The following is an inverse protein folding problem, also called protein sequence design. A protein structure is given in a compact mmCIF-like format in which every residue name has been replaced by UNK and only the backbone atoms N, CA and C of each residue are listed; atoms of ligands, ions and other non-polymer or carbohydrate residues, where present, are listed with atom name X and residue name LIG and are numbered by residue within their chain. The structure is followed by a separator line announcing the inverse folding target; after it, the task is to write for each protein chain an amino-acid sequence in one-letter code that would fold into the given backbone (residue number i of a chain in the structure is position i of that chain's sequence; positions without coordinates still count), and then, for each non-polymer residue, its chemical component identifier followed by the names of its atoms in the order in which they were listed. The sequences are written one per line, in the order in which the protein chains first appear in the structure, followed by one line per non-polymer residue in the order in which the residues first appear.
data_IF_649647394175
#
_entry.id   IF_649647394175
#
_cell.length_a   1.000
_cell.length_b   1.000
_cell.length_c   1.000
_cell.angle_alpha   90.00
_cell.angle_beta   90.00
_cell.angle_gamma   90.00
#
_symmetry.space_group_name_H-M   'P 1'
#
loop_
_entity.id
_entity.type
_entity.pdbx_description
1 polymer ?
#
# COMPACT_ATOMS: atom_id res chain seq x y z
N UNK A 1 28.63 -15.79 5.84
CA UNK A 1 27.92 -15.25 7.55
C UNK A 1 26.55 -15.59 7.28
N UNK A 2 26.11 -16.45 8.22
CA UNK A 2 24.85 -17.49 8.25
C UNK A 2 23.69 -16.77 7.69
N UNK A 3 23.29 -17.79 6.52
CA UNK A 3 22.25 -17.74 6.20
C UNK A 3 20.99 -18.30 7.37
N UNK A 4 20.33 -17.12 7.68
CA UNK A 4 19.77 -17.34 8.17
C UNK A 4 18.24 -18.25 7.74
N UNK A 5 18.12 -18.81 7.88
CA UNK A 5 16.55 -19.68 7.42
C UNK A 5 15.01 -18.93 7.36
N UNK A 6 15.17 -17.62 6.79
CA UNK A 6 14.00 -16.72 7.14
C UNK A 6 12.72 -17.23 7.30
N UNK A 7 11.93 -17.32 8.52
CA UNK A 7 10.87 -17.62 8.28
C UNK A 7 9.64 -17.17 7.05
N UNK A 8 9.12 -17.84 6.27
CA UNK A 8 8.60 -17.19 5.36
C UNK A 8 7.61 -16.44 5.67
N UNK A 9 7.34 -15.04 4.97
CA UNK A 9 7.14 -13.76 5.30
C UNK A 9 4.86 -14.38 4.95
N UNK A 10 4.56 -13.94 6.26
CA UNK A 10 2.88 -14.58 5.85
C UNK A 10 2.49 -15.65 6.51
N UNK A 11 4.12 -16.90 7.09
CA UNK A 11 3.35 -17.91 7.47
C UNK A 11 3.35 -17.81 8.78
N UNK A 12 4.27 -17.13 9.38
CA UNK A 12 4.48 -16.80 11.19
C UNK A 12 4.81 -14.98 11.41
N UNK A 13 3.93 -14.77 11.91
CA UNK A 13 4.85 -12.87 11.84
C UNK A 13 6.13 -13.27 12.96
N UNK A 14 7.00 -12.17 11.90
CA UNK A 14 8.22 -11.80 13.23
C UNK A 14 7.89 -11.11 13.72
N UNK A 15 8.50 -12.04 14.86
CA UNK A 15 8.48 -11.20 16.42
C UNK A 15 9.20 -9.84 16.62
N UNK A 16 8.46 -8.67 17.05
CA UNK A 16 9.29 -7.30 17.39
C UNK A 16 9.42 -7.04 19.11
N UNK A 17 10.73 -7.95 18.94
CA UNK A 17 11.92 -7.98 20.12
C UNK A 17 12.98 -7.40 19.93
N UNK A 18 13.35 -6.34 19.35
CA UNK A 18 14.47 -5.44 19.24
C UNK A 18 14.50 -4.26 18.64
N UNK A 19 15.26 -3.13 19.05
CA UNK A 19 15.03 -1.63 17.68
C UNK A 19 15.62 -2.48 16.75
N UNK A 20 14.88 -2.03 15.75
CA UNK A 20 15.97 -2.20 13.92
C UNK A 20 16.88 -1.29 13.88
N UNK A 21 18.04 -1.67 13.31
CA UNK A 21 19.24 -1.10 12.70
C UNK A 21 18.66 0.24 12.02
N UNK A 22 19.78 1.35 12.11
CA UNK A 22 19.56 2.62 11.13
C UNK A 22 19.33 2.22 9.25
N UNK A 23 18.73 3.01 8.18
CA UNK A 23 18.73 2.65 7.38
C UNK A 23 19.86 2.84 6.36
N UNK A 24 20.95 2.55 5.88
CA UNK A 24 21.95 2.91 5.06
C UNK A 24 21.94 2.43 3.81
N UNK A 25 20.81 3.46 3.08
CA UNK A 25 20.63 2.71 1.60
C UNK A 25 20.30 4.16 0.83
N UNK A 26 20.94 4.32 -0.47
CA UNK A 26 20.64 5.53 -1.14
C UNK A 26 18.93 6.11 -1.33
N UNK A 27 17.96 5.31 -1.57
CA UNK A 27 17.12 5.02 -1.53
C UNK A 27 16.14 5.29 -0.16
N UNK A 28 16.38 5.98 0.88
CA UNK A 28 16.11 5.94 1.97
C UNK A 28 15.55 7.19 2.02
N UNK A 29 16.23 8.68 1.01
CA UNK A 29 15.57 9.53 0.96
C UNK A 29 15.34 9.80 -0.58
N UNK A 30 14.80 8.83 -1.46
CA UNK A 30 15.04 8.62 -2.39
C UNK A 30 13.28 9.20 -3.27
N UNK A 31 13.02 9.61 -3.99
CA UNK A 31 11.51 10.40 -4.58
C UNK A 31 11.07 9.02 -4.82
N UNK A 32 11.53 8.00 -5.44
CA UNK A 32 10.94 6.50 -6.06
C UNK A 32 11.21 5.27 -5.34
N UNK A 33 10.80 4.98 -4.25
CA UNK A 33 11.02 3.86 -3.70
C UNK A 33 10.34 2.43 -3.85
N UNK A 34 9.25 2.80 -4.16
CA UNK A 34 8.29 1.15 -4.63
C UNK A 34 8.77 1.05 -5.99
N UNK A 35 9.37 -0.60 -6.02
CA UNK A 35 9.45 -1.40 -7.42
C UNK A 35 8.13 -1.17 -7.79
N UNK A 36 6.59 -1.30 -7.35
CA UNK A 36 5.00 -0.91 -8.29
C UNK A 36 4.84 0.46 -8.63
N UNK A 37 3.91 0.64 -9.76
CA UNK A 37 3.34 1.78 -10.05
C UNK A 37 1.71 1.22 -9.43
N UNK A 38 1.33 2.16 -8.73
CA UNK A 38 0.19 1.94 -8.04
C UNK A 38 -1.13 3.08 -8.52
N UNK A 39 -2.06 3.02 -8.69
CA UNK A 39 -3.29 4.41 -8.65
C UNK A 39 -2.87 4.33 -7.32
N UNK A 40 -3.36 5.78 -6.85
CA UNK A 40 -3.33 6.53 -5.80
C UNK A 40 -1.62 6.37 -4.85
N UNK A 41 -0.60 6.30 -5.85
CA UNK A 41 0.66 6.23 -5.22
C UNK A 41 1.12 7.50 -5.27
N UNK A 42 0.39 8.39 -3.65
CA UNK A 42 0.56 10.03 -4.03
C UNK A 42 2.30 10.05 -3.52
N UNK A 43 3.40 10.03 -4.47
CA UNK A 43 4.36 10.34 -3.32
C UNK A 43 4.28 11.89 -2.48
N UNK A 44 3.19 12.51 -3.04
CA UNK A 44 3.62 14.00 -2.58
C UNK A 44 2.60 13.42 -1.11
N UNK A 45 1.95 12.76 -1.05
CA UNK A 45 0.69 12.40 0.14
C UNK A 45 1.33 11.77 1.12
N UNK A 46 2.48 10.64 0.94
CA UNK A 46 3.57 9.99 1.43
C UNK A 46 4.18 11.00 2.75
N UNK A 47 4.80 12.12 1.69
CA UNK A 47 5.62 13.48 2.96
C UNK A 47 4.38 13.74 3.66
N UNK A 48 3.34 14.32 3.43
CA UNK A 48 2.60 15.11 4.56
C UNK A 48 2.04 14.50 5.46
N UNK A 49 2.02 12.95 5.36
CA UNK A 49 1.86 11.70 6.22
C UNK A 49 3.07 11.70 7.38
N UNK A 50 4.45 11.70 6.85
CA UNK A 50 5.23 11.48 7.45
C UNK A 50 5.78 12.73 8.34
N UNK A 51 5.08 14.15 7.47
CA UNK A 51 5.27 15.41 8.78
C UNK A 51 3.87 14.87 9.56
N UNK A 52 3.09 14.37 9.50
CA UNK A 52 1.99 14.57 10.47
C UNK A 52 2.51 13.36 11.91
N UNK A 53 2.43 12.22 11.40
CA UNK A 53 3.16 11.58 12.10
C UNK A 53 4.02 12.16 13.17
N UNK A 54 5.45 12.28 12.61
CA UNK A 54 6.69 13.03 12.92
C UNK A 54 6.34 14.56 14.35
N UNK A 55 4.96 15.03 13.77
CA UNK A 55 4.71 16.13 14.72
C UNK A 55 3.33 15.41 15.43
N UNK A 56 2.46 14.46 15.49
CA UNK A 56 2.41 13.83 16.32
C UNK A 56 3.45 12.94 17.47
N UNK A 57 4.59 12.98 17.17
CA UNK A 57 5.43 12.12 18.02
C UNK A 57 6.08 13.00 19.20
N UNK A 58 5.48 14.60 18.79
CA UNK A 58 5.90 15.86 19.51
C UNK A 58 4.99 15.74 20.79
N UNK A 59 3.92 14.61 20.93
CA UNK A 59 2.75 15.06 21.94
C UNK A 59 2.85 14.07 22.82
N UNK A 60 2.51 13.93 24.37
CA UNK A 60 2.72 13.57 25.21
C UNK A 60 1.64 11.90 24.45
N UNK A 61 0.10 12.47 23.44
CA UNK A 61 -0.38 11.42 23.21
C UNK A 61 -0.16 10.18 22.19
N UNK A 62 1.24 10.62 21.56
CA UNK A 62 1.75 10.00 20.44
C UNK A 62 3.48 10.20 20.63
N UNK A 63 3.87 9.32 21.66
CA UNK A 63 5.38 9.65 21.41
C UNK A 63 6.57 8.63 21.08
N UNK A 64 5.95 7.85 20.25
CA UNK A 64 6.96 6.91 19.15
C UNK A 64 5.32 5.77 18.59
N UNK A 65 6.07 5.42 17.01
CA UNK A 65 5.58 4.72 16.69
C UNK A 65 6.50 3.60 16.23
N UNK A 66 6.17 2.74 17.01
CA UNK A 66 6.58 1.30 17.07
C UNK A 66 6.17 -0.17 15.79
N UNK A 67 4.99 0.38 15.02
CA UNK A 67 4.62 -0.10 14.50
C UNK A 67 3.55 0.84 13.14
N UNK A 68 3.60 0.78 12.28
CA UNK A 68 3.00 1.20 11.10
C UNK A 68 2.20 -0.01 10.55
N UNK A 69 1.28 0.46 10.00
CA UNK A 69 0.23 -0.46 10.19
C UNK A 69 -0.59 -0.11 8.28
N UNK A 70 0.13 -0.70 7.63
CA UNK A 70 -0.83 -0.17 6.02
C UNK A 70 -1.51 -1.52 5.18
N UNK A 71 -3.12 -1.23 5.84
CA UNK A 71 -3.93 -2.55 5.40
C UNK A 71 -3.93 -2.52 4.00
N UNK A 72 -3.97 -1.50 3.16
CA UNK A 72 -4.40 -1.58 1.69
C UNK A 72 -2.49 -1.26 0.92
N UNK A 73 -1.91 -2.12 1.01
CA UNK A 73 -0.66 -1.64 0.90
C UNK A 73 -0.24 -1.06 -0.44
N UNK A 74 -0.84 -2.30 -2.07
CA UNK A 74 -0.87 -1.23 -2.84
C UNK A 74 0.38 -1.59 -3.50
N UNK A 75 0.96 0.13 -3.60
CA UNK A 75 2.33 0.31 -4.08
C UNK A 75 3.21 0.56 -2.43
N UNK A 76 2.53 0.56 -1.53
CA UNK A 76 3.31 0.52 -0.34
C UNK A 76 4.47 2.05 -0.38
N UNK A 77 4.31 2.84 -0.94
CA UNK A 77 4.85 3.82 -0.91
C UNK A 77 5.00 5.18 0.04
N UNK A 78 3.70 5.48 0.93
CA UNK A 78 3.98 5.56 2.35
C UNK A 78 4.80 4.98 2.98
N UNK A 79 4.71 4.01 3.22
CA UNK A 79 5.46 2.72 4.11
C UNK A 79 6.82 2.65 4.11
N UNK A 80 7.48 2.67 2.70
CA UNK A 80 8.84 2.44 2.61
C UNK A 80 9.14 4.06 2.52
N UNK A 81 8.68 5.11 2.68
CA UNK A 81 9.12 6.36 2.40
C UNK A 81 9.52 6.57 4.32
N UNK A 82 8.33 6.33 4.98
CA UNK A 82 8.53 6.46 6.78
C UNK A 82 9.55 5.55 6.98
N UNK A 83 9.72 4.52 7.00
CA UNK A 83 10.26 3.03 7.58
C UNK A 83 11.82 3.92 7.30
N UNK A 84 12.01 4.18 5.85
CA UNK A 84 13.29 4.38 5.37
C UNK A 84 13.96 5.86 6.10
N UNK A 85 13.13 7.01 6.55
CA UNK A 85 13.68 8.19 6.63
C UNK A 85 13.29 7.89 8.50
N UNK A 86 13.23 6.67 8.76
CA UNK A 86 13.12 6.86 10.19
C UNK A 86 12.18 6.98 10.83
N UNK A 87 10.82 7.71 10.56
CA UNK A 87 10.19 8.57 11.01
C UNK A 87 9.12 7.41 11.73
N UNK A 88 9.33 6.18 11.18
CA UNK A 88 8.44 4.91 12.09
C UNK A 88 9.38 3.72 12.07
N UNK A 89 9.44 3.24 13.33
CA UNK A 89 10.46 2.22 13.87
C UNK A 89 10.13 0.90 12.26
N UNK A 90 8.94 0.77 11.79
CA UNK A 90 8.49 -0.81 11.51
C UNK A 90 7.09 -0.26 10.42
N UNK A 91 6.99 -1.12 9.25
CA UNK A 91 5.82 -1.28 8.62
C UNK A 91 5.33 -2.71 8.70
N UNK A 92 4.16 -2.65 8.80
CA UNK A 92 3.37 -4.37 8.32
C UNK A 92 2.50 -3.95 6.88
N UNK A 93 2.53 -4.81 6.11
CA UNK A 93 1.98 -4.33 4.67
C UNK A 93 1.17 -5.50 4.82
N UNK A 94 -0.17 -5.40 4.59
CA UNK A 94 -1.03 -5.84 3.96
C UNK A 94 -1.57 -5.41 2.54
N UNK A 95 -2.20 -6.81 2.22
CA UNK A 95 -3.04 -6.32 0.46
C UNK A 95 -4.00 -7.73 0.96
N UNK A 96 -5.46 -7.53 0.41
CA UNK A 96 -6.43 -8.56 0.18
C UNK A 96 -6.19 -8.95 -1.38
N UNK A 97 -5.36 -8.67 -2.10
CA UNK A 97 -4.87 -9.04 -3.59
C UNK A 97 -3.89 -10.20 -3.23
N UNK A 98 -4.44 -11.29 -3.58
CA UNK A 98 -3.16 -12.27 -3.42
C UNK A 98 -1.51 -12.17 -4.14
N UNK A 99 -1.88 -11.18 -5.72
CA UNK A 99 -0.78 -11.31 -6.39
C UNK A 99 -0.20 -9.89 -6.01
N UNK A 100 -0.82 -8.91 -5.08
CA UNK A 100 0.08 -7.88 -4.40
C UNK A 100 1.20 -8.37 -2.97
N UNK A 101 -0.08 -9.22 -2.60
CA UNK A 101 0.40 -9.59 -1.18
C UNK A 101 2.02 -11.04 -1.47
N UNK A 102 1.44 -11.23 -2.32
CA UNK A 102 2.59 -12.28 -3.29
C UNK A 102 3.73 -11.68 -3.57
N UNK A 103 3.69 -10.28 -4.27
CA UNK A 103 4.90 -9.73 -4.52
C UNK A 103 5.35 -9.32 -3.48
N UNK A 104 5.13 -8.29 -2.58
CA UNK A 104 5.78 -7.77 -1.13
C UNK A 104 6.44 -8.68 -0.47
N UNK A 105 5.52 -10.35 -0.21
CA UNK A 105 6.46 -10.91 0.13
C UNK A 105 7.79 -11.92 -0.70
N UNK A 106 7.44 -12.17 -1.47
CA UNK A 106 8.84 -12.72 -2.15
C UNK A 106 9.67 -11.29 -2.37
N UNK A 107 9.59 -9.78 -3.17
CA UNK A 107 10.50 -9.04 -2.50
C UNK A 107 11.37 -8.65 -1.83
N UNK A 108 10.47 -8.93 -0.53
CA UNK A 108 11.15 -8.84 0.82
C UNK A 108 11.91 -9.94 1.29
N UNK A 109 11.51 -10.87 0.86
CA UNK A 109 12.36 -12.61 1.70
C UNK A 109 13.11 -13.20 0.96
N UNK A 110 12.98 -12.88 -0.83
CA UNK A 110 13.55 -14.06 -1.70
C UNK A 110 13.92 -13.00 -2.83
N UNK A 111 14.37 -11.78 -2.10
CA UNK A 111 14.37 -10.58 -3.24
C UNK A 111 15.35 -10.53 -4.22
N UNK A 112 16.91 -11.58 -4.33
CA UNK A 112 17.50 -11.66 -5.57
C UNK A 112 16.93 -12.87 -6.42
N UNK A 113 15.77 -14.04 -6.07
CA UNK A 113 15.24 -14.84 -6.43
C UNK A 113 14.45 -13.74 -7.36
N UNK A 114 13.87 -12.81 -7.16
CA UNK A 114 13.01 -11.84 -7.93
C UNK A 114 13.57 -11.29 -8.97
N UNK A 115 14.71 -10.84 -8.92
CA UNK A 115 15.81 -9.83 -8.96
C UNK A 115 16.12 -10.64 -10.55
N UNK A 116 16.61 -11.82 -9.90
CA UNK A 116 16.99 -12.89 -11.35
C UNK A 116 15.47 -13.04 -12.20
N UNK A 117 14.36 -13.76 -11.68
CA UNK A 117 13.51 -13.90 -12.31
C UNK A 117 12.92 -12.52 -13.08
N UNK A 118 12.74 -11.57 -12.59
CA UNK A 118 12.63 -10.02 -13.23
C UNK A 118 13.67 -9.60 -14.36
N UNK A 119 14.85 -10.40 -14.47
CA UNK A 119 16.01 -10.04 -15.06
C UNK A 119 15.29 -10.59 -16.93
N UNK A 120 15.70 -12.13 -16.26
CA UNK A 120 15.56 -13.07 -17.20
C UNK A 120 14.05 -12.48 -17.97
N UNK A 121 12.79 -12.23 -17.47
CA UNK A 121 11.82 -11.68 -18.06
C UNK A 121 12.07 -10.62 -18.86
N UNK A 122 12.97 -9.25 -18.54
CA UNK A 122 13.20 -8.54 -18.92
C UNK A 122 14.07 -9.01 -20.59
N UNK A 123 15.00 -9.52 -20.14
CA UNK A 123 16.09 -9.77 -21.59
C UNK A 123 15.62 -10.35 -22.12
N UNK A 124 14.55 -11.31 -21.99
CA UNK A 124 13.75 -12.49 -22.85
C UNK A 124 12.80 -11.81 -23.46
N UNK A 125 11.95 -10.97 -23.14
CA UNK A 125 10.63 -10.53 -23.66
C UNK A 125 10.22 -9.09 -23.72
N UNK A 126 10.96 -8.09 -22.90
CA UNK A 126 10.52 -6.66 -23.00
C UNK A 126 11.75 -5.82 -23.55
N UNK A 127 13.31 -6.20 -23.20
CA UNK A 127 13.76 -5.97 -24.34
C UNK A 127 13.93 -6.24 -26.04
N UNK A 128 13.44 -7.11 -25.71
CA UNK A 128 12.89 -7.74 -27.32
C UNK A 128 11.63 -6.65 -27.83
N UNK A 129 10.66 -6.62 -27.21
CA UNK A 129 9.37 -5.57 -27.74
C UNK A 129 7.59 -6.17 -28.21
N UNK A 130 7.99 -5.27 -28.87
CA UNK A 130 6.74 -5.88 -30.10
C UNK A 130 5.95 -6.98 -29.45
N UNK A 131 5.72 -7.98 -30.83
CA UNK A 131 4.82 -8.96 -30.93
C UNK A 131 5.24 -10.07 -29.79
N UNK A 132 6.68 -10.15 -29.37
CA UNK A 132 7.36 -10.97 -28.09
C UNK A 132 6.62 -10.33 -26.70
N UNK A 133 6.95 -9.23 -26.38
CA UNK A 133 6.52 -8.61 -25.07
C UNK A 133 5.11 -8.79 -25.41
N UNK A 134 4.14 -8.29 -26.60
CA UNK A 134 2.65 -8.77 -26.40
C UNK A 134 2.72 -10.16 -25.86
N UNK A 135 3.56 -11.16 -26.73
CA UNK A 135 3.04 -12.85 -26.13
C UNK A 135 3.05 -13.17 -25.07
N UNK A 136 3.95 -12.47 -24.29
CA UNK A 136 4.44 -12.55 -22.70
C UNK A 136 3.17 -11.84 -21.48
N UNK A 137 3.20 -10.80 -22.00
CA UNK A 137 1.90 -10.25 -21.34
C UNK A 137 1.12 -10.94 -21.69
N UNK A 138 0.15 -11.88 -22.64
CA UNK A 138 -0.91 -12.15 -22.40
C UNK A 138 -0.51 -13.94 -21.96
N UNK A 139 0.23 -14.37 -21.67
CA UNK A 139 0.82 -15.45 -21.39
C UNK A 139 0.45 -15.13 -19.64
N UNK A 140 1.28 -13.89 -19.23
CA UNK A 140 0.99 -13.46 -17.44
C UNK A 140 -0.81 -13.08 -17.01
N UNK A 141 -1.10 -12.95 -18.47
CA UNK A 141 -2.71 -12.48 -18.44
C UNK A 141 -3.57 -13.68 -18.00
N UNK A 142 -3.04 -14.61 -18.66
CA UNK A 142 -4.01 -15.62 -18.66
C UNK A 142 -3.43 -16.81 -17.54
N UNK A 143 -1.79 -16.54 -17.05
CA UNK A 143 -1.20 -17.35 -15.80
C UNK A 143 -1.86 -17.86 -14.84
N UNK A 144 -2.86 -19.30 -15.11
CA UNK A 144 -2.86 -20.01 -13.48
C UNK A 144 -1.49 -20.71 -13.03
N UNK A 145 -1.45 -21.45 -11.45
CA UNK A 145 -0.65 -22.27 -11.08
C UNK A 145 -1.53 -23.49 -11.48
N UNK A 146 -0.41 -24.53 -11.70
CA UNK A 146 -1.15 -26.03 -12.37
C UNK A 146 -1.08 -26.84 -10.75
N UNK A 147 -2.14 -27.57 -10.92
CA UNK A 147 -2.27 -28.78 -9.88
C UNK A 147 -0.91 -29.30 -9.45
N UNK A 148 -0.59 -29.35 -8.19
CA UNK A 148 0.93 -29.57 -7.62
C UNK A 148 1.68 -28.76 -7.84
N UNK A 149 1.51 -27.50 -8.42
CA UNK A 149 2.65 -26.30 -8.21
C UNK A 149 3.07 -26.07 -6.57
N UNK A 150 4.21 -26.23 -6.23
CA UNK A 150 4.65 -25.93 -5.08
C UNK A 150 4.22 -24.37 -4.12
N UNK A 151 3.94 -24.34 -2.89
CA UNK A 151 3.66 -22.91 -2.85
C UNK A 151 4.64 -21.76 -3.01
N UNK A 152 5.83 -22.46 -2.90
CA UNK A 152 7.28 -21.75 -2.58
C UNK A 152 7.50 -20.80 -4.52
N UNK A 153 6.81 -21.87 -5.11
CA UNK A 153 7.31 -21.61 -6.99
C UNK A 153 5.77 -20.82 -7.03
N UNK A 154 4.71 -21.50 -6.72
CA UNK A 154 3.08 -20.51 -6.82
C UNK A 154 3.34 -19.11 -6.36
N UNK A 155 4.52 -18.64 -5.22
CA UNK A 155 4.43 -17.27 -5.09
C UNK A 155 5.48 -16.75 -5.62
N UNK A 156 6.26 -17.10 -5.98
CA UNK A 156 7.73 -16.57 -7.22
C UNK A 156 7.11 -16.19 -8.44
N UNK A 157 5.94 -16.62 -8.42
CA UNK A 157 5.20 -16.91 -10.41
C UNK A 157 4.25 -15.78 -9.81
N UNK A 158 3.26 -15.88 -9.12
CA UNK A 158 2.75 -14.43 -8.42
C UNK A 158 3.47 -13.24 -8.54
N UNK A 159 4.46 -13.07 -7.70
CA UNK A 159 5.17 -12.00 -7.23
C UNK A 159 5.63 -11.69 -9.06
N UNK A 160 6.41 -12.45 -9.89
CA UNK A 160 6.59 -12.16 -11.11
C UNK A 160 5.77 -11.28 -12.15
N UNK A 161 4.43 -12.02 -12.47
CA UNK A 161 3.46 -11.92 -12.64
C UNK A 161 2.85 -10.12 -12.07
N UNK A 162 2.64 -10.12 -11.04
CA UNK A 162 2.44 -8.82 -10.50
C UNK A 162 3.70 -7.51 -10.91
N UNK A 163 4.60 -7.90 -11.26
CA UNK A 163 5.67 -6.68 -11.40
C UNK A 163 5.76 -6.50 -12.69
N UNK A 164 5.47 -7.91 -13.41
CA UNK A 164 5.52 -7.62 -15.02
C UNK A 164 4.60 -6.98 -15.89
N UNK A 165 3.24 -7.32 -14.88
CA UNK A 165 2.05 -7.01 -15.58
C UNK A 165 2.16 -5.22 -15.07
N UNK A 166 2.39 -4.45 -14.15
CA UNK A 166 2.16 -3.45 -12.96
C UNK A 166 3.06 -2.61 -14.26
N UNK A 167 4.41 -3.03 -15.26
CA UNK A 167 5.72 -2.35 -15.80
C UNK A 167 5.12 -2.53 -17.34
N UNK A 168 3.66 -3.34 -17.95
CA UNK A 168 4.01 -3.27 -18.43
C UNK A 168 2.55 -3.19 -19.14
N UNK A 169 1.16 -2.83 -18.03
CA UNK A 169 -0.18 -2.35 -18.28
C UNK A 169 -0.37 -1.10 -18.54
N UNK A 170 -1.21 -0.29 -18.98
CA UNK A 170 -1.18 1.07 -19.12
C UNK A 170 -1.99 1.51 -17.69
N UNK A 171 -0.97 2.16 -16.66
CA UNK A 171 -1.19 3.02 -15.89
C UNK A 171 -0.38 1.95 -14.46
N UNK A 172 -0.14 0.91 -14.91
CA UNK A 172 0.33 -0.07 -13.98
C UNK A 172 -0.92 -0.81 -13.41
N UNK A 173 -2.15 -0.61 -14.08
CA UNK A 173 -3.49 -1.01 -13.42
C UNK A 173 -3.27 -2.51 -13.69
N UNK A 174 -3.43 -4.00 -12.09
CA UNK A 174 -3.75 -4.86 -12.32
C UNK A 174 -4.42 -5.33 -12.78
N UNK A 175 -5.86 -4.38 -12.87
CA UNK A 175 -7.28 -4.73 -13.20
C UNK A 175 -7.37 -5.49 -14.30
N UNK A 176 -8.60 -6.26 -14.86
CA UNK A 176 -8.87 -6.89 -16.08
C UNK A 176 -8.50 -6.29 -17.29
N UNK A 177 -9.65 -4.93 -17.13
CA UNK A 177 -9.91 -3.81 -18.05
C UNK A 177 -8.35 -3.27 -18.83
N UNK A 178 -7.71 -3.11 -18.35
CA UNK A 178 -6.32 -2.43 -18.80
C UNK A 178 -5.57 -3.30 -19.74
N UNK A 179 -5.14 -2.88 -21.17
CA UNK A 179 -4.47 -3.30 -21.82
C UNK A 179 -3.21 -3.15 -21.77
N UNK A 180 -1.89 -3.97 -22.37
CA UNK A 180 -0.87 -3.40 -22.47
C UNK A 180 -0.28 -1.76 -22.86
N UNK A 181 0.72 -1.14 -22.31
CA UNK A 181 0.92 0.02 -22.53
C UNK A 181 1.50 -0.27 -23.88
N UNK A 182 1.22 1.16 -24.96
CA UNK A 182 1.52 1.16 -26.32
C UNK A 182 0.67 0.69 -27.16
N UNK A 183 -0.70 -0.08 -26.48
CA UNK A 183 -1.72 -1.04 -27.40
C UNK A 183 -1.23 -2.24 -27.76
N UNK A 184 -2.43 -2.46 -28.28
CA UNK A 184 -2.18 -4.31 -29.13
C UNK A 184 -1.20 -3.97 -30.41
N UNK A 185 -1.53 -2.81 -31.13
CA UNK A 185 -0.47 -2.48 -32.22
C UNK A 185 0.77 -2.42 -31.79
N UNK A 186 1.17 -1.89 -30.87
CA UNK A 186 2.38 -1.16 -30.46
C UNK A 186 3.05 -0.12 -31.30
N UNK A 187 2.01 0.60 -31.69
CA UNK A 187 1.97 1.82 -32.65
C UNK A 187 2.58 3.35 -31.90
N UNK A 188 2.33 3.25 -30.71
CA UNK A 188 2.83 4.11 -29.78
C UNK A 188 4.02 4.65 -29.33
N UNK A 189 4.31 5.95 -29.30
CA UNK A 189 5.88 6.21 -29.29
C UNK A 189 6.15 5.56 -27.59
N UNK A 190 5.05 5.40 -26.57
CA UNK A 190 5.57 4.60 -26.19
C UNK A 190 5.00 3.18 -26.30
N UNK A 191 6.22 2.19 -26.29
CA UNK A 191 6.24 0.85 -26.54
C UNK A 191 6.06 -0.04 -24.78
N UNK A 192 5.35 -1.07 -24.89
CA UNK A 192 5.17 -2.06 -23.83
C UNK A 192 6.23 -1.66 -22.47
N UNK A 193 7.44 -1.86 -22.95
CA UNK A 193 8.97 -1.69 -22.17
C UNK A 193 8.74 -0.43 -21.33
N UNK A 194 8.35 0.31 -21.94
CA UNK A 194 8.97 1.90 -21.83
C UNK A 194 8.96 1.99 -20.15
N UNK A 195 8.14 1.84 -19.52
CA UNK A 195 8.06 2.04 -18.02
C UNK A 195 8.98 1.06 -17.13
N UNK A 196 9.90 -0.20 -17.85
CA UNK A 196 10.73 -1.66 -17.13
C UNK A 196 11.88 -0.94 -17.09
N UNK A 197 12.36 0.26 -16.66
CA UNK A 197 13.67 0.32 -16.29
C UNK A 197 14.55 -0.32 -15.46
N UNK A 198 15.16 -1.55 -15.91
CA UNK A 198 15.45 -2.36 -15.11
C UNK A 198 16.64 -2.50 -14.10
N UNK A 199 17.18 -1.87 -14.15
CA UNK A 199 18.57 -1.10 -13.07
C UNK A 199 17.61 -0.26 -12.04
N UNK A 200 16.64 0.78 -12.43
CA UNK A 200 15.87 1.05 -11.16
C UNK A 200 15.06 0.76 -10.54
N UNK A 201 14.73 -0.54 -10.78
CA UNK A 201 13.61 -1.99 -10.56
C UNK A 201 14.68 -2.82 -9.25
N UNK A 202 15.56 -3.10 -9.82
CA UNK A 202 16.40 -3.91 -9.10
C UNK A 202 16.80 -3.53 -8.05
N UNK A 203 17.22 -1.68 -8.34
CA UNK A 203 17.36 -1.19 -6.90
C UNK A 203 16.36 -0.57 -5.75
N UNK A 204 15.70 -0.85 -6.35
CA UNK A 204 13.77 -0.73 -5.67
C UNK A 204 13.81 -2.15 -4.87
N UNK A 205 14.35 -2.81 -5.42
CA UNK A 205 14.09 -4.89 -5.03
C UNK A 205 15.01 -4.66 -3.72
N UNK A 206 16.01 -4.67 -4.15
CA UNK A 206 17.19 -4.83 -3.16
C UNK A 206 16.61 -3.50 -1.80
N UNK A 207 16.69 -2.38 -1.73
CA UNK A 207 16.16 -1.61 -0.69
C UNK A 207 15.15 -2.40 -0.17
N UNK A 208 14.15 -2.86 -0.82
CA UNK A 208 12.63 -3.40 0.59
C UNK A 208 13.66 -4.84 1.05
N UNK A 209 14.21 -5.78 0.52
CA UNK A 209 15.33 -6.70 0.94
C UNK A 209 15.62 -6.53 2.15
N UNK A 210 16.70 -4.94 1.70
CA UNK A 210 17.26 -4.64 2.82
C UNK A 210 16.80 -4.33 3.88
N UNK A 211 15.51 -3.43 3.65
CA UNK A 211 14.55 -3.02 4.89
C UNK A 211 13.70 -4.30 5.57
N UNK A 212 13.69 -5.58 4.82
CA UNK A 212 12.91 -6.45 5.44
C UNK A 212 14.37 -7.24 6.77
N UNK A 213 15.24 -6.71 6.35
CA UNK A 213 16.65 -7.57 6.67
C UNK A 213 17.03 -7.44 8.40
N UNK A 214 16.86 -5.40 8.03
CA UNK A 214 16.92 -4.82 9.04
C UNK A 214 15.21 -4.66 10.07
N UNK A 215 14.51 -5.72 9.70
CA UNK A 215 13.54 -5.70 10.66
C UNK A 215 12.46 -4.47 10.53
N UNK A 216 12.96 -3.75 9.45
CA UNK A 216 11.95 -2.64 9.51
C UNK A 216 10.68 -2.98 8.45
N UNK A 217 10.60 -3.53 7.37
CA UNK A 217 9.58 -4.66 7.26
C UNK A 217 9.00 -5.83 8.20
N UNK A 218 8.16 -5.57 9.16
CA UNK A 218 7.76 -6.15 10.17
C UNK A 218 7.44 -7.65 9.34
N UNK A 219 6.36 -7.47 8.63
CA UNK A 219 5.52 -8.88 7.90
C UNK A 219 4.93 -8.24 6.71
N UNK A 220 4.66 -9.22 5.78
CA UNK A 220 3.78 -9.11 4.75
C UNK A 220 2.70 -10.26 5.14
N UNK A 221 1.02 -9.80 5.05
CA UNK A 221 0.27 -10.44 5.00
C UNK A 221 -1.13 -10.13 3.90
N UNK A 222 -1.42 -11.20 3.71
CA UNK A 222 -2.89 -11.76 2.76
C UNK A 222 -3.79 -11.46 3.07
N UNK A 223 -4.26 -10.50 3.93
CA UNK A 223 -5.48 -10.48 4.63
C UNK A 223 -6.26 -9.22 4.03
N UNK A 224 -7.73 -9.23 4.41
CA UNK A 224 -8.28 -7.85 4.21
C UNK A 224 -8.12 -6.95 5.61
N UNK A 225 -8.37 -5.39 5.14
CA UNK A 225 -8.15 -4.84 6.32
C UNK A 225 -8.59 -4.48 7.62
N UNK A 226 -10.01 -5.35 7.63
CA UNK A 226 -10.90 -5.52 9.36
C UNK A 226 -9.80 -6.95 9.93
N UNK A 227 -9.27 -8.30 9.00
CA UNK A 227 -8.48 -9.05 9.64
C UNK A 227 -7.56 -8.70 10.03
N UNK A 228 -6.92 -7.85 9.02
CA UNK A 228 -5.48 -7.08 9.15
C UNK A 228 -5.17 -6.20 10.90
N UNK A 229 -6.09 -5.24 10.70
CA UNK A 229 -6.27 -4.25 12.17
C UNK A 229 -6.69 -5.33 13.45
N UNK A 230 -7.28 -6.77 13.26
CA UNK A 230 -7.41 -7.11 14.55
C UNK A 230 -6.16 -8.66 14.87
N UNK A 231 -5.64 -8.62 13.78
CA UNK A 231 -4.73 -9.39 13.56
C UNK A 231 -3.37 -9.15 14.38
N UNK A 232 -3.50 -7.63 14.27
CA UNK A 232 -1.98 -6.98 14.44
C UNK A 232 -2.21 -7.37 16.53
N UNK A 233 -3.51 -7.10 16.60
CA UNK A 233 -3.21 -7.54 18.58
C UNK A 233 -3.43 -8.46 19.05
N UNK A 234 -3.76 -9.57 18.28
CA UNK A 234 -3.10 -10.96 18.55
C UNK A 234 -2.14 -11.64 18.59
N UNK A 235 -1.13 -11.10 17.30
CA UNK A 235 0.22 -10.98 16.71
C UNK A 235 0.86 -10.92 17.33
N UNK A 236 0.83 -9.52 18.05
CA UNK A 236 2.13 -8.32 18.11
C UNK A 236 1.44 -7.87 19.46
N UNK A 237 0.99 -9.12 20.42
CA UNK A 237 0.58 -8.74 21.97
C UNK A 237 1.72 -7.64 22.92
N UNK A 238 2.91 -7.67 22.87
CA UNK A 238 3.73 -6.81 23.40
C UNK A 238 4.27 -5.53 22.87
N UNK A 239 3.03 -4.84 21.63
CA UNK A 239 2.65 -3.53 21.38
C UNK A 239 1.93 -2.93 22.05
N UNK A 240 2.36 -1.83 22.28
CA UNK A 240 1.45 -0.92 23.25
C UNK A 240 0.65 -0.34 21.85
N UNK A 241 -0.83 -0.35 22.04
CA UNK A 241 -1.71 0.10 21.69
C UNK A 241 -1.48 2.10 20.81
N UNK A 242 -0.58 2.51 21.76
CA UNK A 242 -0.63 3.76 21.64
C UNK A 242 0.54 4.56 20.65
N UNK A 243 1.48 3.17 20.00
CA UNK A 243 2.76 3.03 19.89
C UNK A 243 1.95 2.90 18.36
N UNK A 244 1.50 2.11 17.77
CA UNK A 244 0.34 1.76 16.39
C UNK A 244 -0.09 2.55 16.31
N UNK A 245 0.48 2.58 14.65
CA UNK A 245 -0.32 3.82 13.74
C UNK A 245 -1.40 3.27 12.78
N UNK A 246 -2.56 2.93 11.92
CA UNK A 246 -2.64 2.32 11.05
C UNK A 246 -2.62 3.64 9.66
N UNK A 247 -2.35 3.27 8.40
CA UNK A 247 -2.25 4.07 7.61
C UNK A 247 -3.43 3.45 6.59
N UNK A 248 -4.15 4.02 6.35
CA UNK A 248 -5.77 3.49 5.34
C UNK A 248 -5.77 4.14 4.02
N UNK A 249 -5.35 3.89 3.13
CA UNK A 249 -6.12 4.36 1.64
C UNK A 249 -6.79 3.26 0.63
N UNK A 250 -7.85 3.07 1.67
CA UNK A 250 -8.63 2.16 0.47
C UNK A 250 -9.24 2.75 -0.93
N UNK A 251 -9.79 1.70 -1.96
CA UNK A 251 -10.11 1.66 -2.86
C UNK A 251 -11.58 3.10 -3.27
N UNK A 252 -11.04 4.05 -4.04
CA UNK A 252 -11.96 5.62 -4.12
C UNK A 252 -13.64 5.00 -4.19
N UNK A 253 -14.21 5.82 -3.41
CA UNK A 253 -15.65 5.75 -3.58
C UNK A 253 -16.46 5.46 -5.52
N UNK A 254 -16.40 6.36 -5.80
CA UNK A 254 -16.81 6.62 -7.47
C UNK A 254 -15.72 5.81 -8.58
N UNK A 255 -14.22 5.40 -8.49
CA UNK A 255 -13.56 5.20 -9.15
C UNK A 255 -13.23 3.67 -8.99
N UNK A 256 -13.46 2.92 -8.01
CA UNK A 256 -12.73 1.49 -7.44
C UNK A 256 -12.91 0.71 -8.58
N UNK A 257 -14.22 0.31 -8.92
CA UNK A 257 -14.50 -0.90 -9.75
C UNK A 257 -13.53 -0.94 -11.34
N UNK A 258 -13.06 0.05 -11.54
CA UNK A 258 -11.96 0.17 -12.68
C UNK A 258 -10.65 -0.15 -12.59
N UNK A 259 -9.46 0.47 -11.04
CA UNK A 259 -8.65 1.04 -10.68
C UNK A 259 -7.96 -0.36 -10.18
N UNK A 260 -8.79 -1.12 -9.24
CA UNK A 260 -8.15 -2.35 -8.35
C UNK A 260 -8.73 -3.70 -8.80
N UNK A 261 -7.68 -4.51 -8.05
CA UNK A 261 -8.43 -6.27 -8.32
C UNK A 261 -9.53 -6.43 -7.08
N UNK A 262 -9.26 -6.01 -6.34
CA UNK A 262 -10.23 -6.18 -5.10
C UNK A 262 -11.25 -4.60 -4.73
N UNK A 263 -11.94 -4.24 -5.64
CA UNK A 263 -12.47 -2.89 -5.06
C UNK A 263 -13.57 -3.06 -3.91
N UNK A 264 -13.94 -2.09 -3.79
CA UNK A 264 -15.27 -1.87 -2.40
C UNK A 264 -16.75 -1.79 -3.24
N UNK A 265 -16.98 -1.99 -4.60
CA UNK A 265 -17.81 -1.53 -5.63
C UNK A 265 -18.36 -2.82 -6.13
N UNK A 266 -19.66 -2.84 -5.68
CA UNK A 266 -20.60 -4.27 -6.10
C UNK A 266 -20.44 -4.49 -7.58
N UNK A 267 -20.39 -3.58 -8.65
CA UNK A 267 -20.18 -4.27 -10.05
C UNK A 267 -18.94 -4.91 -9.97
N UNK A 268 -17.79 -4.60 -9.26
CA UNK A 268 -16.65 -5.32 -10.07
C UNK A 268 -16.49 -6.92 -9.49
N UNK A 269 -17.64 -7.60 -8.95
CA UNK A 269 -17.70 -8.89 -7.82
C UNK A 269 -18.12 -9.92 -9.40
N UNK A 270 -17.19 -9.53 -10.68
CA UNK A 270 -17.66 -10.71 -11.65
C UNK A 270 -16.92 -11.44 -11.68
N UNK A 271 -17.02 -12.85 -11.54
CA UNK A 271 -16.38 -14.26 -11.72
C UNK A 271 -15.50 -14.32 -10.44
N UNK A 272 -16.02 -14.88 -9.37
CA UNK A 272 -15.33 -15.96 -8.66
C UNK A 272 -15.04 -15.29 -7.24
N UNK A 273 -16.22 -16.38 -6.62
CA UNK A 273 -16.23 -16.93 -5.20
C UNK A 273 -15.36 -16.24 -3.95
N UNK A 274 -16.02 -15.24 -3.58
CA UNK A 274 -15.43 -14.77 -1.87
C UNK A 274 -17.21 -13.77 -1.54
N UNK A 275 -17.78 -14.16 -0.72
CA UNK A 275 -19.42 -13.70 -0.62
C UNK A 275 -19.38 -12.74 0.51
N UNK A 276 -18.21 -12.71 0.69
CA UNK A 276 -18.14 -11.45 2.43
C UNK A 276 -17.45 -10.52 1.52
N UNK A 277 -16.96 -9.88 0.77
CA UNK A 277 -16.45 -8.97 0.23
C UNK A 277 -17.90 -8.37 -0.79
N UNK A 278 -18.76 -8.50 -0.70
CA UNK A 278 -20.00 -8.42 -1.62
C UNK A 278 -20.88 -7.45 -1.00
N UNK A 279 -20.52 -7.02 -0.44
CA UNK A 279 -22.64 -5.69 0.18
C UNK A 279 -22.06 -4.48 -0.66
N UNK A 280 -21.29 -3.91 -1.16
CA UNK A 280 -21.28 -2.42 -1.61
C UNK A 280 -21.09 -1.61 -0.19
N UNK A 281 -20.83 -2.30 0.77
CA UNK A 281 -20.70 -1.08 2.41
C UNK A 281 -20.04 -1.25 2.56
N UNK A 282 -18.69 -1.59 1.73
CA UNK A 282 -17.20 -1.99 2.67
C UNK A 282 -17.29 -0.35 3.07
N UNK A 283 -17.41 0.50 2.15
CA UNK A 283 -16.65 1.97 2.94
C UNK A 283 -17.38 2.11 4.26
N UNK A 284 -18.76 2.09 4.00
CA UNK A 284 -19.56 2.04 5.49
C UNK A 284 -18.96 1.18 6.64
N UNK A 285 -18.51 -0.14 6.34
CA UNK A 285 -18.11 -1.11 7.52
C UNK A 285 -16.86 -0.32 7.94
N UNK A 286 -15.94 -0.17 7.38
CA UNK A 286 -14.57 0.67 7.29
C UNK A 286 -15.05 1.76 8.25
N UNK A 287 -15.44 2.56 7.99
CA UNK A 287 -15.62 3.75 8.50
C UNK A 287 -16.78 3.82 10.06
N UNK A 288 -17.64 2.81 10.36
CA UNK A 288 -18.04 2.34 11.28
C UNK A 288 -17.21 1.81 12.46
N UNK A 289 -16.28 0.79 11.53
CA UNK A 289 -15.10 0.61 12.52
C UNK A 289 -14.08 1.44 12.61
N UNK A 290 -13.96 2.15 12.28
CA UNK A 290 -12.74 3.62 12.31
C UNK A 290 -13.43 4.20 13.46
N UNK A 291 -14.99 4.12 13.83
CA UNK A 291 -15.64 5.42 14.28
C UNK A 291 -15.59 4.70 15.80
N UNK A 292 -15.85 3.77 15.86
CA UNK A 292 -16.44 2.88 17.06
C UNK A 292 -15.30 1.66 17.33
N UNK A 293 -14.63 0.96 16.65
CA UNK A 293 -14.08 -0.32 17.31
C UNK A 293 -12.08 -0.24 17.27
N UNK A 294 -12.14 0.54 16.52
CA UNK A 294 -10.55 1.05 16.01
C UNK A 294 -9.30 1.02 17.52
N UNK A 295 -8.42 0.07 17.42
CA UNK A 295 -7.76 -0.20 18.90
C UNK A 295 -6.50 1.01 18.38
N UNK A 296 -6.31 1.40 17.45
CA UNK A 296 -4.95 2.67 17.24
C UNK A 296 -5.58 3.66 16.70
N UNK A 297 -4.22 4.62 16.53
CA UNK A 297 -4.72 5.86 16.11
C UNK A 297 -4.43 5.50 14.24
N UNK A 298 -5.28 6.19 13.49
CA UNK A 298 -5.15 6.06 12.18
C UNK A 298 -5.21 7.29 11.37
N UNK A 299 -4.35 7.08 10.18
CA UNK A 299 -4.70 8.05 9.20
C UNK A 299 -5.37 8.00 8.04
N UNK A 300 -6.52 8.27 7.43
CA UNK A 300 -6.81 7.74 6.45
C UNK A 300 -6.98 8.39 4.87
N UNK A 301 -6.37 8.46 4.00
CA UNK A 301 -6.72 9.28 2.51
C UNK A 301 -7.89 9.13 1.93
N UNK A 302 -8.04 9.23 1.09
CA UNK A 302 -9.60 9.48 -0.17
C UNK A 302 -9.51 10.57 -1.36
N UNK A 303 -9.64 10.20 -1.78
CA UNK A 303 -10.15 11.14 -3.24
C UNK A 303 -11.33 12.05 -2.59
N UNK A 304 -11.23 13.60 -3.01
CA UNK A 304 -11.82 14.59 -2.05
C UNK A 304 -13.40 14.27 -3.01
N UNK A 305 -14.25 13.78 -1.91
CA UNK A 305 -15.69 13.75 -2.43
C UNK A 305 -16.46 13.59 -1.17
N UNK A 306 -17.14 14.81 -1.35
CA UNK A 306 -18.14 15.50 -0.40
C UNK A 306 -19.22 14.21 0.53
N UNK A 307 -19.42 13.54 0.14
CA UNK A 307 -20.19 12.58 0.63
C UNK A 307 -19.41 12.30 2.09
N UNK A 308 -18.11 11.57 1.64
CA UNK A 308 -17.05 11.56 3.30
C UNK A 308 -17.07 12.29 4.02
N UNK A 309 -17.63 13.82 4.07
CA UNK A 309 -17.43 14.72 5.02
C UNK A 309 -19.18 15.19 5.78
N UNK A 310 -20.11 15.19 5.09
CA UNK A 310 -21.25 14.99 4.73
C UNK A 310 -22.67 13.64 5.55
N UNK A 311 -21.98 12.31 4.95
CA UNK A 311 -22.57 11.41 5.22
C UNK A 311 -22.28 11.13 6.94
N UNK A 312 -23.62 10.93 7.69
CA UNK A 312 -23.10 10.21 9.05
C UNK A 312 -22.78 9.42 8.94
N UNK A 313 -23.16 8.19 8.02
CA UNK A 313 -22.85 6.28 7.99
C UNK A 313 -21.06 6.57 7.99
N UNK A 314 -20.51 7.55 6.78
CA UNK A 314 -18.62 7.73 6.42
C UNK A 314 -18.63 8.49 8.00
N UNK A 315 -17.93 9.25 7.52
CA UNK A 315 -16.78 10.11 8.11
C UNK A 315 -17.75 11.74 8.21
N UNK A 316 -18.48 11.88 8.62
CA UNK A 316 -19.34 12.94 8.79
C UNK A 316 -19.25 13.32 10.17
N UNK A 317 -19.23 12.45 11.35
CA UNK A 317 -18.35 12.69 12.41
C UNK A 317 -17.21 13.15 12.96
N UNK A 318 -17.76 14.18 13.82
CA UNK A 318 -16.45 14.82 14.60
C UNK A 318 -15.17 14.08 15.44
N UNK A 319 -15.68 13.06 15.69
CA UNK A 319 -15.27 11.91 16.67
C UNK A 319 -15.23 10.44 16.48
N UNK A 320 -14.52 9.60 16.82
CA UNK A 320 -14.27 8.60 17.05
C UNK A 320 -14.90 8.09 18.57
N UNK A 321 -16.20 7.68 18.55
CA UNK A 321 -16.61 7.07 19.93
C UNK A 321 -16.92 5.52 19.98
N UNK A 322 -16.05 5.03 20.72
CA UNK A 322 -16.09 3.37 20.81
C UNK A 322 -17.56 3.25 21.65
N UNK A 323 -18.05 2.26 21.05
CA UNK A 323 -19.33 1.36 22.54
C UNK A 323 -18.79 1.14 23.79
N UNK A 324 -19.48 0.94 24.81
CA UNK A 324 -18.78 0.44 26.08
C UNK A 324 -17.76 -0.45 26.13
N UNK A 325 -18.97 -1.80 25.60
CA UNK A 325 -18.02 -2.72 25.43
C UNK A 325 -16.77 -2.76 24.51
N UNK A 326 -16.34 -1.64 23.71
CA UNK A 326 -15.51 -1.32 23.00
C UNK A 326 -14.10 -0.66 23.96
N UNK A 327 -15.21 0.35 24.57
CA UNK A 327 -14.01 1.29 25.56
C UNK A 327 -13.23 0.50 26.72
N UNK A 328 -14.15 -0.87 26.73
CA UNK A 328 -13.77 -1.66 28.08
C UNK A 328 -12.54 -2.56 27.13
N UNK A 329 -12.59 -2.88 26.71
CA UNK A 329 -11.75 -3.88 25.57
C UNK A 329 -10.87 -3.20 25.20
N UNK A 330 -10.60 -1.86 24.46
CA UNK A 330 -9.52 -0.86 23.52
C UNK A 330 -8.74 -0.14 24.96
N UNK A 331 -9.52 0.16 25.83
CA UNK A 331 -8.91 1.39 26.79
C UNK A 331 -9.27 2.62 25.96
N UNK A 332 -9.77 2.81 25.18
CA UNK A 332 -9.94 4.06 24.29
C UNK A 332 -11.25 4.82 24.37
N UNK A 333 -11.43 6.10 24.68
CA UNK A 333 -12.61 6.41 25.11
C UNK A 333 -12.98 7.46 24.21
N UNK A 334 -12.50 8.45 23.06
CA UNK A 334 -12.54 9.11 22.41
C UNK A 334 -11.22 9.60 21.70
N UNK A 335 -11.55 9.80 20.94
CA UNK A 335 -10.74 10.78 19.95
C UNK A 335 -11.38 11.38 18.73
N UNK A 336 -10.69 12.88 18.54
CA UNK A 336 -11.43 13.62 17.70
C UNK A 336 -11.02 13.21 16.09
N UNK A 337 -11.54 13.38 14.91
CA UNK A 337 -11.34 12.99 13.82
C UNK A 337 -10.94 15.08 13.28
N UNK A 338 -9.98 14.72 12.76
CA UNK A 338 -9.41 16.14 11.79
C UNK A 338 -9.32 15.61 10.58
N UNK A 339 -10.09 16.33 9.60
CA UNK A 339 -10.00 16.38 8.31
C UNK A 339 -9.43 17.55 7.41
N UNK A 340 -9.09 17.31 6.97
CA UNK A 340 -7.85 18.15 5.83
C UNK A 340 -8.12 17.92 4.45
N UNK A 341 -8.24 18.51 3.45
CA UNK A 341 -8.66 18.88 1.81
C UNK A 341 -6.52 19.68 1.88
N UNK A 342 -6.26 18.46 1.33
CA UNK A 342 -4.97 18.57 0.64
C UNK A 342 -4.80 18.60 -1.02
N UNK A 343 -4.03 20.22 -1.56
CA UNK A 343 -4.06 20.21 -2.88
C UNK A 343 -2.40 18.95 -3.29
N UNK A 344 -2.56 18.39 -4.32
CA UNK A 344 -1.61 17.50 -4.68
C UNK A 344 -1.49 18.41 -6.05
N UNK A 345 -0.19 18.46 -6.64
CA UNK A 345 0.11 18.74 -8.25
C UNK A 345 0.64 17.65 -8.80
N UNK A 346 -0.04 16.66 -9.28
CA UNK A 346 0.22 15.68 -9.93
C UNK A 346 1.33 15.56 -10.88
N UNK A 347 1.88 15.11 -11.49
CA UNK A 347 3.31 15.30 -12.61
C UNK A 347 2.42 14.44 -13.75
N UNK A 348 0.95 13.47 -13.18
CA UNK A 348 0.71 12.61 -14.76
C UNK A 348 -0.56 13.47 -15.17
N UNK A 349 -0.38 13.21 -16.70
CA UNK A 349 -1.61 13.76 -17.31
C UNK A 349 -2.74 12.95 -17.34
N UNK A 350 -3.75 13.64 -16.78
CA UNK A 350 -5.08 13.30 -16.92
C UNK A 350 -5.86 14.05 -18.27
N UNK A 351 -7.19 13.18 -18.86
CA UNK A 351 -7.51 13.34 -19.90
C UNK A 351 -8.08 15.48 -19.99
N UNK A 352 -7.94 15.66 -18.84
CA UNK A 352 -8.56 17.29 -18.22
C UNK A 352 -7.17 18.02 -18.31
N UNK A 353 -6.20 17.85 -18.25
CA UNK A 353 -5.06 18.40 -18.43
C UNK A 353 -3.72 18.33 -17.06
N UNK A 354 -2.70 18.71 -16.96
CA UNK A 354 -2.15 19.07 -15.56
C UNK A 354 -3.35 19.79 -14.74
N UNK A 355 -3.18 19.35 -13.66
CA UNK A 355 -3.79 20.32 -12.43
C UNK A 355 -4.13 19.74 -11.31
N UNK A 356 -3.89 20.85 -9.70
CA UNK A 356 -4.26 20.43 -8.88
C UNK A 356 -5.54 19.27 -8.41
N UNK A 357 -4.95 18.27 -7.59
CA UNK A 357 -5.78 17.04 -7.40
C UNK A 357 -6.36 17.33 -5.70
N UNK A 358 -7.26 17.26 -5.42
CA UNK A 358 -7.61 17.52 -3.99
C UNK A 358 -8.19 16.11 -3.36
N UNK A 359 -7.20 15.63 -2.22
CA UNK A 359 -6.97 14.50 -1.70
C UNK A 359 -7.51 14.88 -0.13
N UNK A 360 -8.69 14.14 0.27
CA UNK A 360 -8.99 14.21 2.01
C UNK A 360 -8.27 13.33 2.02
N UNK A 361 -7.45 13.83 3.66
CA UNK A 361 -6.78 13.24 4.90
C UNK A 361 -7.91 13.43 6.45
N UNK A 362 -8.08 12.38 6.89
CA UNK A 362 -8.83 12.41 7.96
C UNK A 362 -8.25 11.70 8.94
N UNK A 363 -8.30 11.71 10.16
CA UNK A 363 -7.32 11.33 11.47
C UNK A 363 -7.51 11.26 12.78
N UNK A 364 -7.18 10.55 13.19
CA UNK A 364 -7.38 10.78 14.80
C UNK A 364 -6.28 11.23 15.34
N UNK A 365 -5.10 11.14 14.93
CA UNK A 365 -3.86 11.97 15.45
C UNK A 365 -4.19 13.10 16.47
N UNK A 366 -3.33 13.87 17.56
CA UNK A 366 -3.53 14.66 18.32
C UNK A 366 -4.12 15.91 17.29
N UNK A 367 -5.11 16.94 17.55
CA UNK A 367 -5.28 17.90 16.45
C UNK A 367 -4.19 18.77 16.24
N UNK A 368 -3.79 19.36 18.06
CA UNK A 368 -2.53 19.96 17.72
C UNK A 368 -1.95 20.17 16.75
N UNK A 369 -1.43 19.16 16.66
CA UNK A 369 -0.33 18.39 15.84
C UNK A 369 -0.44 18.31 14.73
N UNK A 370 -1.79 18.36 13.96
CA UNK A 370 -2.27 18.46 12.62
C UNK A 370 -2.02 19.87 11.89
N UNK A 371 -0.99 19.92 10.92
CA UNK A 371 -0.92 21.61 10.45
C UNK A 371 -1.99 22.16 10.19
N UNK A 372 -2.32 23.60 10.11
CA UNK A 372 -3.47 24.01 9.60
C UNK A 372 -3.26 24.71 8.16
N UNK A 373 -3.31 24.39 7.35
CA UNK A 373 -3.69 24.46 5.22
C UNK A 373 -2.24 24.69 4.82
N UNK A 374 -1.77 26.19 5.88
CA UNK A 374 -0.75 27.17 4.54
C UNK A 374 0.70 26.19 4.89
N UNK A 375 1.24 24.80 5.28
CA UNK A 375 1.87 24.08 5.13
C UNK A 375 2.00 22.90 4.48
N UNK A 376 0.51 22.37 3.78
CA UNK A 376 0.77 21.35 3.28
C UNK A 376 0.53 21.21 1.96
N UNK A 377 0.86 22.29 1.09
CA UNK A 377 1.10 22.20 -0.23
C UNK A 377 2.35 21.46 -0.66
N UNK A 378 2.11 20.19 -1.19
CA UNK A 378 3.28 19.69 -1.62
C UNK A 378 3.84 20.10 -2.78
N UNK A 379 4.87 21.08 -2.10
CA UNK A 379 5.60 21.90 -3.36
C UNK A 379 6.16 21.11 -3.84
N UNK A 380 6.25 21.17 -5.23
CA UNK A 380 7.15 20.15 -6.16
C UNK A 380 8.26 20.62 -5.90
N UNK A 381 9.40 19.34 -6.07
CA UNK A 381 10.74 20.66 -6.44
C UNK A 381 11.22 20.88 -6.94
N UNK A 382 11.67 22.10 -7.21
CA UNK A 382 12.26 22.42 -8.28
C UNK A 382 13.10 21.70 -8.95
#
# INVERSE_FOLDING_TARGET
MRATTLVPVGATPRKIDRTPAQVAHPLATGRYQSPLRYPGAKSGLSKVIGELIAAAQRSAQVRKVDLLVEAFAGGASTSLRLVGAGIVERALLADADPMVAAFWQVAASRTQELIERIADEHAKYVAVGGATALARWDYWRSWAATPGTSRSTKDLELATKCMFLNRTTFSGILHGQAGPIGGRTQSSEYGIGCRFNLNSLIERLEYVGHLYDLRRIADVWLSDWKTTLHGVASHYKTLLPDRVVAYLDPPYLSKSGKLYRRSFDVQAAQEGKDLDWMSGLQHHDLAEYLRREMQYRWILSYDYDERLLTDDSLYAAKAMHPSILSRDLNGVKAWRISKRIVTLNYSASSRTGRGPAQELLLTTLPPATVPINERLLAKTPN
#
